data_IF_686632456210
#
_entry.id   IF_686632456210
#
_cell.length_a   1.000
_cell.length_b   1.000
_cell.length_c   1.000
_cell.angle_alpha   90.00
_cell.angle_beta   90.00
_cell.angle_gamma   90.00
#
_symmetry.space_group_name_H-M   'P 1'
#
loop_
_entity.id
_entity.type
_entity.pdbx_description
1 polymer ?
#
# COMPACT_ATOMS: atom_id res chain seq x y z
N UNK A 1 -5.07 -21.93 15.86
CA UNK A 1 -5.18 -21.07 14.68
C UNK A 1 -4.10 -20.50 15.02
N UNK A 2 -3.05 -20.58 14.20
CA UNK A 2 -1.72 -19.55 13.95
C UNK A 2 -1.99 -18.68 13.73
N UNK A 3 -2.13 -17.56 14.52
CA UNK A 3 -2.03 -16.38 13.88
C UNK A 3 -1.12 -15.50 13.02
N UNK A 4 -1.06 -15.79 11.92
CA UNK A 4 -0.01 -15.73 10.77
C UNK A 4 0.27 -14.25 10.87
N UNK A 5 1.40 -14.19 11.19
CA UNK A 5 2.35 -12.85 11.68
C UNK A 5 1.87 -11.57 10.82
N UNK A 6 0.90 -11.07 11.29
CA UNK A 6 0.63 -9.83 10.36
C UNK A 6 1.77 -8.78 10.24
N UNK A 7 1.88 -8.74 9.04
CA UNK A 7 3.00 -8.24 8.42
C UNK A 7 3.01 -6.84 8.65
N UNK A 8 3.30 -6.21 9.65
CA UNK A 8 3.45 -4.67 9.94
C UNK A 8 4.10 -3.96 8.80
N UNK A 9 5.14 -4.34 7.95
CA UNK A 9 5.90 -3.96 7.18
C UNK A 9 6.08 -4.87 5.98
N UNK A 10 6.93 -4.15 4.86
CA UNK A 10 7.23 -5.06 4.25
C UNK A 10 8.76 -5.61 4.03
N UNK A 11 8.77 -6.78 4.00
CA UNK A 11 10.29 -6.86 3.84
C UNK A 11 10.91 -7.61 2.38
N UNK A 12 12.39 -7.07 2.32
CA UNK A 12 13.02 -7.59 0.79
C UNK A 12 12.08 -8.99 -0.25
N UNK A 13 11.73 -9.98 0.47
CA UNK A 13 11.75 -10.96 0.38
C UNK A 13 9.98 -11.18 -0.15
N UNK A 14 9.30 -10.07 0.51
CA UNK A 14 7.69 -10.22 0.23
C UNK A 14 7.35 -9.19 -0.46
N UNK A 15 8.03 -8.95 -1.75
CA UNK A 15 7.53 -8.19 -3.11
C UNK A 15 8.81 -8.71 -4.12
N UNK A 16 7.88 -8.53 -4.88
CA UNK A 16 8.82 -8.62 -6.46
C UNK A 16 8.50 -7.13 -7.61
N UNK A 17 9.44 -6.48 -8.05
CA UNK A 17 9.34 -5.59 -8.75
C UNK A 17 9.09 -6.50 -10.37
N UNK A 18 7.90 -6.12 -11.57
CA UNK A 18 7.78 -6.46 -12.57
C UNK A 18 7.29 -5.31 -13.84
N UNK A 19 7.38 -5.52 -15.06
CA UNK A 19 7.22 -4.53 -16.07
C UNK A 19 5.68 -5.43 -16.42
N UNK A 20 4.64 -5.14 -16.24
CA UNK A 20 3.00 -5.61 -16.95
C UNK A 20 2.37 -4.51 -17.65
N UNK A 21 2.31 -4.66 -18.77
CA UNK A 21 1.86 -3.75 -20.22
C UNK A 21 2.53 -2.59 -20.03
N UNK A 22 4.16 -2.75 -19.98
CA UNK A 22 4.94 -2.01 -19.93
C UNK A 22 4.60 -1.09 -19.36
N UNK A 23 4.42 -0.70 -18.00
CA UNK A 23 3.89 -0.27 -16.58
C UNK A 23 5.42 -0.90 -15.44
N UNK A 24 5.93 -0.52 -14.94
CA UNK A 24 6.99 -0.69 -14.21
C UNK A 24 5.69 -1.18 -12.60
N UNK A 25 5.89 -2.31 -11.96
CA UNK A 25 4.63 -2.33 -10.56
C UNK A 25 5.60 -3.07 -9.69
N UNK A 26 4.88 -2.93 -8.28
CA UNK A 26 5.71 -3.75 -7.50
C UNK A 26 3.88 -5.01 -6.97
N UNK A 27 4.45 -6.24 -7.12
CA UNK A 27 3.84 -7.58 -6.91
C UNK A 27 4.18 -8.07 -5.66
N UNK A 28 2.95 -7.52 -4.84
CA UNK A 28 2.78 -8.30 -3.29
C UNK A 28 1.70 -9.33 -3.15
N UNK A 29 2.15 -10.40 -2.02
CA UNK A 29 1.31 -11.24 -2.00
C UNK A 29 -0.08 -10.48 -1.11
N UNK A 30 -1.33 -11.13 -0.39
CA UNK A 30 -2.32 -10.56 -0.31
C UNK A 30 -1.47 -10.46 1.46
N UNK A 31 -1.58 -9.60 2.32
CA UNK A 31 -0.57 -9.25 3.53
C UNK A 31 -1.37 -9.94 4.54
N UNK A 32 -2.86 -9.14 4.59
CA UNK A 32 -3.75 -9.83 5.63
C UNK A 32 -5.25 -9.84 5.00
N UNK A 33 -6.41 -10.89 4.82
CA UNK A 33 -7.57 -11.26 4.62
C UNK A 33 -8.47 -10.72 5.85
N UNK A 34 -9.32 -9.98 5.62
CA UNK A 34 -10.29 -9.84 6.80
C UNK A 34 -10.90 -11.00 6.90
N UNK A 35 -11.02 -11.53 8.69
CA UNK A 35 -11.16 -12.92 9.04
C UNK A 35 -12.50 -13.26 8.64
N UNK A 36 -13.02 -14.30 8.86
CA UNK A 36 -13.84 -14.85 8.85
C UNK A 36 -15.02 -14.50 9.84
N UNK A 37 -16.43 -14.27 9.64
CA UNK A 37 -17.64 -13.35 9.64
C UNK A 37 -17.10 -12.35 9.75
N UNK A 38 -16.12 -11.25 9.60
CA UNK A 38 -16.12 -9.74 9.60
C UNK A 38 -16.58 -9.03 8.42
N UNK A 39 -17.08 -8.09 8.39
CA UNK A 39 -17.79 -7.09 7.17
C UNK A 39 -16.66 -7.24 5.93
N UNK A 40 -15.59 -7.60 6.55
CA UNK A 40 -14.37 -7.29 5.72
C UNK A 40 -13.89 -8.55 4.89
N UNK A 41 -14.60 -9.94 5.92
CA UNK A 41 -14.24 -11.54 5.19
C UNK A 41 -13.56 -11.41 3.63
N UNK A 42 -12.27 -12.13 3.67
CA UNK A 42 -11.54 -12.46 2.09
C UNK A 42 -11.43 -11.12 1.73
N UNK A 43 -11.78 -9.53 2.04
CA UNK A 43 -10.77 -8.46 1.38
C UNK A 43 -9.14 -8.15 2.16
N UNK A 44 -8.79 -7.68 0.93
CA UNK A 44 -7.41 -7.39 1.48
C UNK A 44 -7.53 -6.14 2.49
N UNK A 45 -6.31 -6.16 3.71
CA UNK A 45 -6.38 -5.27 4.48
C UNK A 45 -5.10 -4.77 5.02
N UNK A 46 -4.70 -3.10 4.38
CA UNK A 46 -3.37 -2.72 4.54
C UNK A 46 -3.07 -1.94 5.92
N UNK A 47 -2.21 -2.01 6.61
CA UNK A 47 -2.24 -1.37 7.83
C UNK A 47 -1.08 0.54 7.36
N UNK A 48 -0.90 0.71 8.12
CA UNK A 48 -0.39 2.33 7.84
C UNK A 48 0.60 2.14 7.42
N UNK A 49 1.37 1.58 8.61
CA UNK A 49 3.02 1.11 7.85
C UNK A 49 3.22 0.47 6.91
N UNK A 50 2.53 -0.42 6.58
CA UNK A 50 2.41 -1.46 5.49
C UNK A 50 2.23 -0.45 4.19
N UNK A 51 1.40 0.61 4.42
CA UNK A 51 0.97 1.85 3.31
C UNK A 51 2.19 2.34 2.92
N UNK A 52 3.40 3.22 3.95
CA UNK A 52 4.39 3.70 4.09
C UNK A 52 5.33 3.22 3.19
N UNK A 53 5.41 1.77 3.87
CA UNK A 53 6.60 0.72 3.41
C UNK A 53 6.33 0.93 1.22
N UNK A 54 5.20 0.62 1.10
CA UNK A 54 4.55 0.30 -0.05
C UNK A 54 5.09 1.61 -0.74
N UNK A 55 4.46 2.90 -0.11
CA UNK A 55 4.73 3.79 -0.76
C UNK A 55 6.57 4.62 -1.21
N UNK A 56 7.63 3.75 -0.07
CA UNK A 56 8.61 3.53 -0.05
C UNK A 56 9.25 3.25 -1.00
N UNK A 57 8.79 1.39 -1.40
CA UNK A 57 9.04 0.69 -2.30
C UNK A 57 9.21 1.27 -3.60
N UNK A 58 7.86 1.99 -3.85
CA UNK A 58 7.14 2.24 -5.06
C UNK A 58 8.24 3.38 -5.43
N UNK A 59 8.56 4.26 -5.06
CA UNK A 59 10.39 5.45 -4.74
C UNK A 59 11.57 4.74 -5.70
N UNK A 60 11.83 4.07 -4.50
CA UNK A 60 13.02 3.43 -4.97
C UNK A 60 13.21 2.38 -5.90
N UNK A 61 12.20 1.96 -6.50
CA UNK A 61 11.71 0.83 -7.98
C UNK A 61 11.85 2.18 -8.66
N UNK A 62 11.61 2.73 -9.22
CA UNK A 62 10.92 3.97 -9.77
C UNK A 62 9.51 3.37 -10.50
N UNK A 63 8.85 2.67 -9.44
CA UNK A 63 7.68 2.47 -10.40
C UNK A 63 5.96 3.99 -9.94
N UNK A 64 6.74 4.76 -8.76
CA UNK A 64 6.57 5.95 -8.81
C UNK A 64 7.39 7.21 -9.16
N UNK A 65 6.77 8.38 -8.99
CA UNK A 65 7.38 9.36 -9.03
C UNK A 65 7.07 10.48 -8.38
N UNK A 66 8.24 10.96 -7.25
CA UNK A 66 8.36 11.93 -5.97
C UNK A 66 6.86 12.74 -6.66
N UNK A 67 7.45 13.42 -7.52
CA UNK A 67 6.25 14.71 -8.17
C UNK A 67 4.77 14.00 -8.52
N UNK A 68 4.21 12.97 -8.56
CA UNK A 68 2.86 12.24 -8.78
C UNK A 68 2.03 12.20 -6.92
N UNK A 69 3.43 12.08 -6.20
CA UNK A 69 3.10 11.86 -4.73
C UNK A 69 3.00 12.63 -4.34
N UNK A 70 3.96 13.75 -4.27
CA UNK A 70 3.61 15.43 -3.59
C UNK A 70 2.61 16.17 -4.29
N UNK A 71 1.93 15.36 -5.64
CA UNK A 71 0.59 15.95 -5.91
C UNK A 71 -0.98 15.22 -5.29
N UNK A 72 -0.75 14.14 -5.08
CA UNK A 72 -1.00 13.53 -4.13
C UNK A 72 -1.50 14.12 -3.07
N UNK A 73 -0.36 14.29 -2.00
CA UNK A 73 -0.69 14.71 -1.16
C UNK A 73 -1.43 15.99 -0.73
N UNK A 74 -1.26 17.25 -2.18
CA UNK A 74 -1.41 18.10 -2.53
C UNK A 74 -2.83 18.34 -2.13
N UNK A 75 -3.46 17.32 -3.06
CA UNK A 75 -4.69 16.94 -3.17
C UNK A 75 -5.53 16.23 -1.96
N UNK A 76 -4.74 15.78 -1.23
CA UNK A 76 -5.63 15.18 0.35
C UNK A 76 -5.45 16.24 0.94
N UNK A 77 -4.55 17.25 1.16
CA UNK A 77 -4.48 18.51 1.45
C UNK A 77 -5.50 19.31 1.62
N UNK A 78 -5.94 19.57 0.58
CA UNK A 78 -6.90 20.41 0.30
C UNK A 78 -8.44 19.69 0.40
N UNK A 79 -8.91 18.64 0.21
CA UNK A 79 -9.91 17.92 0.80
C UNK A 79 -10.19 17.78 2.72
N UNK A 80 -8.69 17.86 2.64
CA UNK A 80 -9.13 17.53 4.54
C UNK A 80 -9.20 19.34 4.95
N UNK A 81 -8.62 20.38 4.54
CA UNK A 81 -9.44 21.69 4.54
C UNK A 81 -10.80 21.95 4.45
N UNK A 82 -11.71 21.24 3.47
CA UNK A 82 -12.75 21.13 2.36
C UNK A 82 -13.70 20.23 3.59
N UNK A 83 -13.03 20.01 4.50
CA UNK A 83 -13.67 18.96 5.70
C UNK A 83 -14.12 19.80 7.32
N UNK A 84 -13.22 20.61 7.15
CA UNK A 84 -12.74 21.30 8.43
C UNK A 84 -12.89 22.73 8.33
N UNK A 85 -13.91 23.27 7.16
CA UNK A 85 -14.38 24.04 7.31
C UNK A 85 -15.70 24.57 7.59
#
# INVERSE_FOLDING_TARGET
>A
MIAGELAWKIEDDDYAVDTIQGRRVIVTAPVMLGGTGSDWEGAPIFGRDYLVDLLALGLVHQVLDIQDVERAVRKASEHAAERCG
#
